data_IF_587692117622
#
_entry.id   IF_587692117622
#
_cell.length_a   1.000
_cell.length_b   1.000
_cell.length_c   1.000
_cell.angle_alpha   90.00
_cell.angle_beta   90.00
_cell.angle_gamma   90.00
#
_symmetry.space_group_name_H-M   'P 1'
#
loop_
_entity.id
_entity.type
_entity.pdbx_description
1 polymer ?
#
# COMPACT_ATOMS: atom_id res chain seq x y z
N UNK A 1 6.27 -38.61 12.61
CA UNK A 1 5.72 -36.83 12.81
C UNK A 1 5.10 -36.27 11.49
N UNK A 2 5.80 -36.45 10.46
CA UNK A 2 5.79 -35.72 9.01
C UNK A 2 4.28 -36.20 8.35
N UNK A 3 4.31 -37.36 8.19
CA UNK A 3 2.53 -37.75 7.62
C UNK A 3 1.87 -37.94 8.08
N UNK A 4 1.95 -37.73 9.53
CA UNK A 4 0.62 -37.34 10.67
C UNK A 4 0.28 -36.08 10.41
N UNK A 5 1.52 -34.83 10.34
CA UNK A 5 1.26 -33.20 9.67
C UNK A 5 0.30 -33.13 8.65
N UNK A 6 0.99 -33.92 7.66
CA UNK A 6 0.04 -33.85 6.22
C UNK A 6 -1.05 -34.09 6.03
N UNK A 7 -0.95 -35.44 6.81
CA UNK A 7 -2.33 -36.11 6.81
C UNK A 7 -3.41 -34.56 7.69
N UNK A 8 -2.84 -34.84 8.61
CA UNK A 8 -3.81 -33.13 9.39
C UNK A 8 -3.99 -32.13 8.71
N UNK A 9 -3.06 -31.62 7.75
CA UNK A 9 -3.17 -30.46 7.10
C UNK A 9 -4.55 -30.58 5.80
N UNK A 10 -4.11 -32.09 5.28
CA UNK A 10 -5.19 -32.63 3.93
C UNK A 10 -6.96 -32.50 5.37
N UNK A 11 -6.68 -33.11 6.02
CA UNK A 11 -8.13 -32.91 6.39
C UNK A 11 -9.07 -31.09 6.71
N UNK A 12 -7.82 -30.22 7.45
CA UNK A 12 -8.51 -29.00 7.81
C UNK A 12 -8.61 -28.35 5.91
N UNK A 13 -7.81 -28.61 4.86
CA UNK A 13 -8.14 -28.15 3.75
C UNK A 13 -9.57 -28.94 3.17
N UNK A 14 -9.53 -29.83 3.73
CA UNK A 14 -11.22 -30.38 3.44
C UNK A 14 -12.20 -29.80 4.11
N UNK A 15 -12.04 -29.41 5.26
CA UNK A 15 -13.34 -28.88 6.19
C UNK A 15 -13.31 -27.37 5.15
N UNK A 16 -12.32 -26.79 4.96
CA UNK A 16 -12.12 -25.10 4.84
C UNK A 16 -13.20 -25.45 3.21
N UNK A 17 -12.41 -26.07 2.65
CA UNK A 17 -13.31 -26.33 1.14
C UNK A 17 -14.98 -26.91 0.90
N UNK A 18 -15.63 -27.73 2.34
CA UNK A 18 -16.71 -28.07 1.95
C UNK A 18 -17.85 -26.86 3.07
N UNK A 19 -16.93 -25.93 3.92
CA UNK A 19 -17.26 -25.07 4.37
C UNK A 19 -17.31 -23.70 3.15
N UNK A 20 -16.56 -23.11 2.74
CA UNK A 20 -16.95 -22.09 1.02
C UNK A 20 -17.86 -22.81 0.40
N UNK A 21 -17.73 -24.40 0.12
CA UNK A 21 -18.93 -24.99 -1.22
C UNK A 21 -19.78 -24.33 -0.15
N UNK A 22 -20.15 -24.36 1.01
CA UNK A 22 -21.58 -24.20 1.70
C UNK A 22 -21.93 -22.99 1.08
N UNK A 23 -21.21 -21.97 2.19
CA UNK A 23 -21.16 -20.92 2.11
C UNK A 23 -21.84 -20.23 0.68
N UNK A 24 -21.22 -21.18 -1.01
CA UNK A 24 -21.70 -20.52 -1.99
C UNK A 24 -22.63 -21.03 -2.63
N UNK A 25 -23.13 -22.05 -1.64
CA UNK A 25 -24.74 -22.89 -2.32
C UNK A 25 -26.06 -22.07 -1.77
N UNK A 26 -25.75 -21.50 -0.31
CA UNK A 26 -26.89 -20.95 0.14
C UNK A 26 -26.84 -19.32 -0.23
N UNK A 27 -27.55 -19.82 -1.45
CA UNK A 27 -28.61 -18.60 -2.24
C UNK A 27 -29.01 -17.78 -1.37
N UNK A 28 -27.95 -16.62 -1.13
CA UNK A 28 -28.65 -15.26 -0.66
C UNK A 28 -29.20 -14.06 -1.15
N UNK A 29 -30.51 -14.28 -1.51
CA UNK A 29 -31.23 -13.42 -2.47
C UNK A 29 -30.96 -11.64 -2.17
N UNK A 30 -29.91 -11.19 -2.60
CA UNK A 30 -29.68 -9.62 -2.85
C UNK A 30 -30.95 -9.58 -4.05
N UNK A 31 -31.66 -9.28 -3.64
CA UNK A 31 -33.05 -8.04 -4.68
C UNK A 31 -32.26 -6.89 -4.40
N UNK A 32 -32.54 -6.42 -5.75
CA UNK A 32 -32.10 -5.13 -5.41
C UNK A 32 -33.18 -3.98 -5.14
N UNK A 33 -32.30 -2.86 -4.50
CA UNK A 33 -33.45 -2.27 -3.84
C UNK A 33 -32.82 -0.68 -4.32
N UNK A 34 -33.55 0.06 -5.06
CA UNK A 34 -34.00 0.93 -5.76
C UNK A 34 -34.71 1.35 -5.16
N UNK A 35 -34.83 3.38 -4.50
CA UNK A 35 -36.30 3.68 -4.44
C UNK A 35 -35.76 5.24 -5.46
N UNK A 36 -36.33 5.50 -6.53
CA UNK A 36 -37.11 6.09 -7.14
C UNK A 36 -38.50 7.03 -6.15
N UNK A 37 -37.90 8.11 -5.82
CA UNK A 37 -39.41 8.76 -4.98
C UNK A 37 -39.21 9.71 -6.13
N UNK A 38 -40.85 10.51 -6.60
CA UNK A 38 -41.10 11.59 -6.94
C UNK A 38 -40.96 12.94 -6.26
N UNK A 39 -41.48 13.84 -6.69
CA UNK A 39 -41.34 14.89 -5.49
C UNK A 39 -42.64 15.20 -5.62
N UNK A 40 -43.50 15.81 -4.78
CA UNK A 40 -44.73 16.18 -3.92
C UNK A 40 -44.21 18.21 -3.07
N UNK A 41 -45.18 18.86 -3.53
CA UNK A 41 -45.11 20.59 -3.04
C UNK A 41 -45.37 20.69 -1.79
N UNK A 42 -45.38 21.70 -1.27
CA UNK A 42 -45.57 22.47 -0.24
C UNK A 42 -47.08 23.05 0.64
N UNK A 43 -47.39 22.62 2.18
CA UNK A 43 -48.68 22.97 2.12
C UNK A 43 -49.71 22.12 3.62
N UNK A 44 -48.57 22.06 4.43
CA UNK A 44 -49.50 21.95 5.69
C UNK A 44 -49.55 20.45 6.59
N UNK A 45 -50.55 20.37 7.43
CA UNK A 45 -49.63 20.42 8.86
C UNK A 45 -49.84 19.49 9.18
N UNK A 46 -49.05 19.25 10.69
CA UNK A 46 -48.70 17.97 11.96
C UNK A 46 -49.67 17.19 11.63
N UNK A 47 -49.50 16.12 11.85
CA UNK A 47 -50.68 14.83 12.50
C UNK A 47 -49.61 13.77 13.47
N UNK A 48 -50.11 13.63 14.91
CA UNK A 48 -49.17 12.47 15.43
C UNK A 48 -49.92 11.31 15.15
N UNK A 49 -48.76 10.63 14.92
CA UNK A 49 -49.48 8.82 14.77
C UNK A 49 -48.12 8.40 15.39
N UNK A 50 -48.55 7.54 16.40
CA UNK A 50 -48.03 6.54 16.89
C UNK A 50 -47.95 5.61 16.18
N UNK A 51 -46.67 4.94 15.97
CA UNK A 51 -46.05 3.74 14.98
C UNK A 51 -46.14 2.88 16.01
N UNK A 52 -46.93 1.77 15.65
CA UNK A 52 -47.22 0.08 16.04
C UNK A 52 -45.92 -0.14 15.45
N UNK A 53 -45.39 -0.95 16.86
CA UNK A 53 -44.41 -2.07 16.76
C UNK A 53 -45.20 -3.05 15.64
N UNK A 54 -45.52 -3.26 14.18
CA UNK A 54 -45.61 -4.47 13.35
C UNK A 54 -44.23 -5.22 13.06
N UNK A 55 -44.18 -6.52 13.74
CA UNK A 55 -43.02 -7.15 13.35
C UNK A 55 -42.34 -7.44 11.96
N UNK A 56 -40.76 -7.11 12.21
CA UNK A 56 -40.38 -7.06 11.23
C UNK A 56 -39.36 -8.51 11.00
N UNK A 57 -39.93 -9.51 11.36
CA UNK A 57 -39.85 -10.89 11.37
C UNK A 57 -38.63 -11.11 10.33
N UNK A 58 -38.25 -10.21 9.54
CA UNK A 58 -36.94 -10.23 8.57
C UNK A 58 -35.55 -9.72 9.58
N UNK A 59 -35.81 -8.85 11.13
CA UNK A 59 -34.75 -8.75 11.99
C UNK A 59 -34.53 -9.89 12.62
N UNK A 60 -35.46 -10.56 13.07
CA UNK A 60 -35.09 -12.06 13.90
C UNK A 60 -34.43 -13.04 13.09
N UNK A 61 -34.87 -13.31 11.90
CA UNK A 61 -34.10 -14.10 10.67
C UNK A 61 -32.70 -13.85 10.83
N UNK A 62 -31.99 -12.12 10.43
CA UNK A 62 -30.71 -11.52 10.61
C UNK A 62 -30.09 -12.11 11.45
N UNK A 63 -30.67 -11.88 12.84
CA UNK A 63 -30.29 -12.03 14.36
C UNK A 63 -30.02 -13.62 14.27
N UNK A 64 -30.59 -14.60 13.93
CA UNK A 64 -30.65 -16.03 13.97
C UNK A 64 -29.47 -16.71 13.25
N UNK A 65 -29.08 -15.86 12.02
CA UNK A 65 -27.74 -16.21 11.32
C UNK A 65 -26.42 -15.47 11.47
N UNK A 66 -26.75 -13.95 12.37
CA UNK A 66 -25.87 -13.80 12.85
C UNK A 66 -24.88 -15.05 14.17
N UNK A 67 -26.16 -15.38 14.75
CA UNK A 67 -26.14 -16.07 15.98
C UNK A 67 -25.12 -17.91 15.52
N UNK A 68 -25.57 -18.01 14.60
CA UNK A 68 -25.23 -19.16 13.70
C UNK A 68 -24.03 -18.72 13.74
N UNK A 69 -22.91 -17.54 12.49
CA UNK A 69 -22.30 -17.40 12.41
C UNK A 69 -20.80 -17.01 13.45
N UNK A 70 -21.65 -16.70 14.34
CA UNK A 70 -20.69 -16.28 15.46
C UNK A 70 -20.35 -17.83 16.39
N UNK A 71 -21.42 -18.92 16.63
CA UNK A 71 -20.83 -19.93 16.71
C UNK A 71 -20.12 -20.54 15.87
N UNK A 72 -19.79 -20.72 14.86
CA UNK A 72 -19.07 -21.09 13.64
C UNK A 72 -17.71 -20.71 14.27
N UNK A 73 -17.34 -19.35 13.91
CA UNK A 73 -16.33 -18.71 14.05
C UNK A 73 -15.74 -19.07 15.53
N UNK A 74 -16.40 -19.15 16.72
CA UNK A 74 -15.95 -19.81 17.60
C UNK A 74 -15.74 -21.40 17.90
N UNK A 75 -16.11 -21.98 16.75
CA UNK A 75 -15.32 -23.41 16.70
C UNK A 75 -14.44 -23.52 16.05
N UNK A 76 -14.26 -23.09 15.00
CA UNK A 76 -13.08 -22.70 14.19
C UNK A 76 -12.05 -21.86 14.86
N UNK A 77 -11.90 -21.27 15.88
CA UNK A 77 -11.02 -20.97 16.20
C UNK A 77 -10.42 -21.87 17.92
N UNK A 78 -11.23 -22.13 18.28
CA UNK A 78 -11.07 -23.26 18.75
C UNK A 78 -10.15 -24.39 18.56
N UNK A 79 -10.77 -25.23 17.33
CA UNK A 79 -10.26 -25.93 16.39
C UNK A 79 -8.85 -25.43 15.91
N UNK A 80 -8.63 -24.48 15.74
CA UNK A 80 -7.68 -23.76 15.32
C UNK A 80 -6.06 -23.49 16.84
N UNK A 81 -6.70 -23.61 17.59
CA UNK A 81 -5.99 -23.05 19.38
C UNK A 81 -5.48 -24.60 19.85
N UNK A 82 -6.37 -25.53 19.23
CA UNK A 82 -5.80 -26.92 19.41
C UNK A 82 -4.34 -27.90 18.45
N UNK A 83 -4.89 -27.46 17.11
CA UNK A 83 -3.91 -27.61 16.42
C UNK A 83 -2.17 -26.97 16.79
N UNK A 84 -2.67 -25.76 16.59
CA UNK A 84 -1.66 -25.09 17.67
C UNK A 84 -0.68 -25.16 18.57
N UNK A 85 -1.65 -25.60 19.22
CA UNK A 85 -1.11 -25.93 20.82
C UNK A 85 0.01 -27.67 20.61
N UNK A 86 -0.93 -28.75 19.63
CA UNK A 86 -0.59 -29.60 19.53
C UNK A 86 1.33 -30.17 18.54
N UNK A 87 1.09 -28.32 17.37
CA UNK A 87 1.90 -28.40 17.03
C UNK A 87 3.46 -27.64 18.07
N UNK A 88 2.99 -26.55 18.65
CA UNK A 88 4.02 -26.49 20.06
C UNK A 88 4.29 -27.46 20.90
N UNK A 89 3.77 -28.73 21.37
CA UNK A 89 4.33 -29.73 21.97
C UNK A 89 5.30 -30.98 21.12
N UNK A 90 4.80 -30.51 19.86
CA UNK A 90 5.69 -31.53 18.34
C UNK A 90 7.22 -30.79 18.22
N UNK A 91 6.44 -29.24 18.97
CA UNK A 91 7.98 -28.74 17.98
C UNK A 91 9.26 -28.71 19.48
N UNK A 92 8.34 -28.99 21.16
CA UNK A 92 9.47 -28.82 21.75
C UNK A 92 9.82 -30.40 22.13
N UNK A 93 9.17 -31.23 21.53
CA UNK A 93 9.21 -32.76 21.60
C UNK A 93 10.89 -32.82 20.27
N UNK A 94 11.12 -32.37 19.29
CA UNK A 94 11.42 -32.15 18.25
C UNK A 94 13.22 -31.47 18.52
N UNK A 95 13.05 -30.75 19.55
CA UNK A 95 14.13 -29.87 20.21
C UNK A 95 14.81 -30.57 21.44
N UNK A 96 13.55 -31.26 21.84
CA UNK A 96 14.23 -32.07 23.27
C UNK A 96 14.91 -33.34 22.53
N UNK A 97 14.30 -33.93 21.30
CA UNK A 97 14.93 -34.71 20.60
C UNK A 97 16.54 -34.85 19.97
N UNK A 98 16.82 -33.63 19.44
CA UNK A 98 17.96 -32.75 18.69
C UNK A 98 18.72 -32.57 19.28
N UNK A 99 18.66 -32.40 21.11
CA UNK A 99 19.40 -31.95 22.23
C UNK A 99 19.95 -33.28 22.54
N UNK A 100 19.45 -34.36 22.57
CA UNK A 100 19.09 -35.81 23.13
C UNK A 100 20.32 -36.92 21.94
N UNK A 101 20.29 -36.16 20.33
CA UNK A 101 20.92 -36.49 19.62
C UNK A 101 22.30 -35.56 19.18
N UNK A 102 22.35 -34.83 19.63
CA UNK A 102 23.25 -34.30 19.62
C UNK A 102 24.60 -33.72 20.55
N UNK A 103 24.54 -34.45 22.16
CA UNK A 103 25.23 -34.95 23.02
C UNK A 103 25.93 -36.05 22.74
N UNK A 104 25.72 -37.29 22.35
CA UNK A 104 26.29 -38.25 22.07
C UNK A 104 27.74 -37.97 20.54
N UNK A 105 27.33 -37.26 19.96
CA UNK A 105 27.91 -37.16 18.73
C UNK A 105 29.18 -35.95 18.78
N UNK A 106 28.99 -35.08 19.89
CA UNK A 106 30.27 -34.63 20.61
C UNK A 106 31.52 -35.34 20.75
N UNK A 107 31.25 -35.99 21.26
CA UNK A 107 31.89 -37.22 22.18
C UNK A 107 32.56 -37.88 21.55
N UNK A 108 31.78 -38.40 20.08
CA UNK A 108 32.68 -39.46 19.04
C UNK A 108 33.05 -39.36 17.92
N UNK A 109 33.38 -37.85 17.50
CA UNK A 109 33.72 -37.39 16.06
C UNK A 109 35.38 -36.91 16.56
N UNK A 110 35.83 -37.70 17.75
CA UNK A 110 37.62 -37.45 18.26
C UNK A 110 38.32 -37.92 17.63
N UNK A 111 37.85 -38.95 17.28
CA UNK A 111 39.35 -40.61 17.11
C UNK A 111 38.97 -41.19 15.94
N UNK A 112 37.90 -40.72 14.76
CA UNK A 112 38.07 -41.72 13.33
C UNK A 112 37.66 -40.77 12.19
N UNK A 113 38.89 -39.87 12.10
CA UNK A 113 38.76 -39.34 10.74
C UNK A 113 39.64 -40.54 9.49
N UNK A 114 38.44 -41.28 9.09
CA UNK A 114 39.35 -42.10 8.22
C UNK A 114 38.90 -41.21 6.47
N UNK A 115 40.12 -41.20 6.00
CA UNK A 115 39.93 -40.28 4.62
C UNK A 115 39.69 -41.52 3.58
N UNK A 116 38.36 -40.81 3.62
CA UNK A 116 37.11 -41.51 2.24
C UNK A 116 36.01 -40.72 1.86
N UNK A 117 35.67 -39.81 2.59
CA UNK A 117 34.40 -39.14 2.18
C UNK A 117 34.63 -37.49 1.82
N UNK A 118 35.83 -37.20 1.27
CA UNK A 118 35.69 -35.86 0.85
C UNK A 118 35.24 -35.64 -0.24
N UNK A 119 34.92 -37.18 -0.76
CA UNK A 119 34.87 -36.42 -2.92
C UNK A 119 32.57 -36.64 -2.73
N UNK A 120 32.11 -37.25 -1.56
CA UNK A 120 30.90 -37.50 -1.08
C UNK A 120 30.06 -35.98 -0.90
N UNK A 121 31.27 -35.38 0.32
CA UNK A 121 31.00 -33.98 0.41
C UNK A 121 30.94 -32.64 -0.40
N UNK A 122 31.80 -32.93 -1.43
CA UNK A 122 32.07 -31.74 -2.72
C UNK A 122 31.07 -32.30 -3.83
N UNK A 123 30.44 -33.09 -3.78
CA UNK A 123 29.05 -33.59 -5.17
C UNK A 123 28.41 -32.72 -4.06
N UNK A 124 27.98 -32.75 -3.18
CA UNK A 124 26.85 -32.46 -2.48
C UNK A 124 26.79 -30.78 -2.91
N UNK A 125 27.79 -30.13 -1.81
CA UNK A 125 28.36 -28.44 -2.27
C UNK A 125 27.99 -28.55 -3.80
N UNK A 126 28.34 -29.31 -4.94
CA UNK A 126 28.53 -28.98 -6.62
C UNK A 126 27.03 -28.70 -6.80
N UNK A 127 26.17 -29.92 -6.30
CA UNK A 127 24.58 -30.13 -6.71
C UNK A 127 23.96 -28.95 -6.68
N UNK A 128 24.30 -28.33 -4.84
CA UNK A 128 23.73 -27.64 -5.11
C UNK A 128 23.88 -26.31 -5.49
N UNK A 129 25.50 -25.45 -5.68
CA UNK A 129 25.64 -24.46 -6.36
C UNK A 129 24.93 -25.02 -7.69
N UNK A 130 24.88 -26.15 -8.47
CA UNK A 130 24.49 -25.83 -9.69
C UNK A 130 22.85 -26.28 -9.69
N UNK A 131 22.04 -26.04 -8.72
CA UNK A 131 21.04 -25.93 -8.58
C UNK A 131 20.42 -24.34 -8.34
N UNK A 132 21.28 -23.52 -7.38
CA UNK A 132 21.26 -22.15 -7.39
C UNK A 132 21.35 -21.37 -8.44
N UNK A 133 22.56 -21.66 -9.37
CA UNK A 133 23.13 -21.72 -10.49
C UNK A 133 21.37 -21.56 -11.47
N UNK A 134 21.16 -22.53 -11.72
CA UNK A 134 19.92 -22.96 -12.71
C UNK A 134 18.82 -21.68 -11.84
N UNK A 135 18.46 -22.02 -10.97
CA UNK A 135 17.81 -20.81 -10.41
C UNK A 135 17.65 -19.77 -10.79
N UNK A 136 19.10 -19.31 -10.40
CA UNK A 136 19.19 -17.59 -10.64
C UNK A 136 19.15 -17.40 -12.19
N UNK A 137 19.38 -17.91 -12.80
CA UNK A 137 19.75 -18.17 -14.85
C UNK A 137 18.16 -18.20 -15.16
N UNK A 138 17.14 -19.16 -14.37
CA UNK A 138 16.12 -19.10 -14.82
C UNK A 138 15.27 -17.34 -14.27
N UNK A 139 15.76 -17.20 -13.59
CA UNK A 139 15.24 -15.55 -12.89
C UNK A 139 16.26 -14.71 -13.62
N UNK A 140 17.17 -14.47 -14.23
CA UNK A 140 18.08 -13.94 -15.10
C UNK A 140 17.23 -13.95 -16.30
N UNK A 141 16.66 -14.91 -16.89
CA UNK A 141 16.09 -15.15 -18.05
C UNK A 141 14.76 -14.67 -18.12
N UNK A 142 13.79 -14.81 -17.09
CA UNK A 142 12.60 -13.57 -16.65
C UNK A 142 12.74 -12.63 -16.49
N UNK A 143 13.80 -12.31 -16.41
CA UNK A 143 13.96 -9.78 -15.93
C UNK A 143 13.31 -9.33 -16.89
N UNK A 144 13.94 -9.65 -18.41
CA UNK A 144 14.00 -8.49 -19.33
C UNK A 144 11.91 -7.88 -19.50
N UNK A 145 11.56 -8.99 -19.00
CA UNK A 145 10.01 -8.53 -19.28
C UNK A 145 9.26 -8.44 -18.25
N UNK A 146 9.71 -8.51 -16.93
CA UNK A 146 9.09 -7.78 -15.96
C UNK A 146 9.98 -6.81 -15.39
N UNK A 147 10.99 -6.05 -15.89
CA UNK A 147 11.31 -4.98 -16.05
C UNK A 147 10.87 -3.81 -16.92
N UNK A 148 10.06 -4.60 -17.97
CA UNK A 148 9.95 -3.50 -18.98
C UNK A 148 8.36 -3.61 -18.65
N UNK A 149 7.68 -4.76 -18.08
CA UNK A 149 6.48 -4.49 -17.34
C UNK A 149 6.26 -3.47 -16.55
N UNK A 150 6.98 -3.20 -15.23
CA UNK A 150 6.96 -2.70 -14.33
C UNK A 150 7.10 -1.14 -14.69
N UNK A 151 8.19 -0.87 -15.54
CA UNK A 151 8.34 0.74 -16.44
C UNK A 151 7.20 1.21 -16.73
N UNK A 152 6.70 -0.02 -17.66
CA UNK A 152 5.48 0.43 -18.50
C UNK A 152 4.24 0.90 -17.58
N UNK A 153 4.04 -0.20 -16.71
CA UNK A 153 2.99 0.21 -15.57
C UNK A 153 3.37 1.53 -14.71
N UNK A 154 4.60 2.31 -14.55
CA UNK A 154 4.67 3.32 -13.60
C UNK A 154 4.66 4.64 -14.46
N UNK A 155 5.12 4.25 -16.11
CA UNK A 155 4.34 4.99 -16.77
C UNK A 155 2.78 5.23 -17.36
N UNK A 156 2.02 4.20 -16.97
CA UNK A 156 0.53 3.74 -17.18
C UNK A 156 0.16 5.44 -16.88
N UNK A 157 0.01 5.95 -15.74
CA UNK A 157 -0.76 6.90 -15.19
C UNK A 157 -0.48 8.26 -16.19
N UNK A 158 1.05 8.79 -16.69
CA UNK A 158 1.46 9.33 -17.72
C UNK A 158 0.31 9.25 -18.77
N UNK A 159 0.16 7.95 -19.39
CA UNK A 159 -0.14 7.75 -20.42
C UNK A 159 -1.62 7.84 -20.60
N UNK A 160 -2.62 7.17 -19.33
CA UNK A 160 -3.92 7.43 -19.15
C UNK A 160 -3.98 8.93 -19.08
N UNK A 161 -3.65 9.70 -18.58
CA UNK A 161 -3.59 11.39 -18.75
C UNK A 161 -3.54 12.12 -19.57
N UNK A 162 -2.52 11.64 -20.32
CA UNK A 162 -2.11 12.05 -21.90
C UNK A 162 -3.37 11.57 -22.69
N UNK A 163 -3.98 10.56 -22.65
CA UNK A 163 -4.80 9.92 -24.07
C UNK A 163 -6.22 10.81 -23.38
N UNK A 164 -6.58 11.11 -21.68
CA UNK A 164 -7.67 11.30 -21.74
C UNK A 164 -7.61 12.81 -22.07
N UNK A 165 -6.55 13.75 -22.16
CA UNK A 165 -6.23 15.20 -22.32
C UNK A 165 -6.24 15.33 -23.61
N UNK A 166 -5.77 14.59 -24.39
CA UNK A 166 -5.66 14.47 -26.23
C UNK A 166 -6.96 14.52 -26.73
N UNK A 167 -7.44 12.80 -26.25
CA UNK A 167 -8.99 13.13 -27.17
C UNK A 167 -9.94 13.72 -26.24
N UNK A 168 -9.78 14.45 -25.60
CA UNK A 168 -10.98 14.91 -25.01
C UNK A 168 -11.90 14.65 -24.38
N UNK A 169 -11.97 13.52 -23.50
CA UNK A 169 -12.49 12.95 -22.94
C UNK A 169 -12.31 14.01 -21.48
N UNK A 170 -13.99 14.81 -21.64
CA UNK A 170 -13.69 16.23 -21.14
C UNK A 170 -13.65 15.94 -19.24
N UNK A 171 -13.41 14.52 -18.83
CA UNK A 171 -14.01 14.75 -17.67
C UNK A 171 -12.37 14.32 -16.70
N UNK A 172 -11.25 15.68 -16.74
CA UNK A 172 -10.51 14.83 -16.10
C UNK A 172 -10.11 14.42 -14.35
N UNK A 173 -11.38 14.89 -13.65
CA UNK A 173 -11.88 13.75 -12.74
C UNK A 173 -12.09 12.60 -12.93
N UNK A 174 -12.82 11.86 -14.03
CA UNK A 174 -12.92 10.39 -14.21
C UNK A 174 -11.59 9.84 -14.57
N UNK A 175 -10.45 10.75 -15.41
CA UNK A 175 -9.09 10.24 -15.86
C UNK A 175 -8.45 9.88 -14.57
N UNK A 176 -8.57 10.51 -13.46
CA UNK A 176 -7.86 10.53 -12.35
C UNK A 176 -8.53 8.89 -11.52
N UNK A 177 -9.46 9.06 -11.49
CA UNK A 177 -10.53 7.93 -10.89
C UNK A 177 -9.97 6.27 -11.49
N UNK A 178 -10.41 6.75 -12.90
CA UNK A 178 -10.12 5.52 -13.48
C UNK A 178 -8.34 5.16 -13.50
N UNK A 179 -7.44 6.12 -13.68
CA UNK A 179 -6.04 5.70 -13.35
C UNK A 179 -5.80 5.09 -12.16
N UNK A 180 -6.42 5.63 -11.07
CA UNK A 180 -6.35 4.96 -9.28
C UNK A 180 -6.74 3.45 -9.92
N UNK A 181 -7.86 3.23 -9.97
CA UNK A 181 -8.66 1.83 -9.96
C UNK A 181 -7.79 1.29 -10.80
N UNK A 182 -7.66 1.19 -11.64
CA UNK A 182 -7.08 0.58 -12.69
C UNK A 182 -4.84 0.74 -12.71
N UNK A 183 -4.52 1.63 -12.48
CA UNK A 183 -3.44 1.71 -12.93
C UNK A 183 -2.53 1.08 -10.73
N UNK A 184 -2.91 1.73 -9.75
CA UNK A 184 -2.78 1.50 -8.71
C UNK A 184 -3.17 0.83 -7.69
N UNK A 185 -4.59 0.20 -7.67
CA UNK A 185 -4.86 -0.67 -7.08
C UNK A 185 -5.13 -2.03 -8.34
N UNK A 186 -5.57 -2.04 -9.05
CA UNK A 186 -6.10 -3.57 -9.66
C UNK A 186 -5.13 -4.35 -10.23
N UNK A 187 -4.09 -3.12 -11.02
CA UNK A 187 -3.04 -4.43 -11.38
C UNK A 187 -2.12 -4.39 -10.47
N UNK A 188 -1.53 -3.14 -9.54
CA UNK A 188 -0.81 -4.40 -8.39
C UNK A 188 -1.15 -5.15 -7.49
N UNK A 189 -2.83 -5.02 -7.36
CA UNK A 189 -3.37 -6.59 -7.09
C UNK A 189 -3.53 -7.69 -7.50
N UNK A 190 -3.40 -7.63 -8.68
CA UNK A 190 -3.32 -8.79 -9.79
C UNK A 190 -2.22 -9.65 -9.67
N UNK A 191 -0.87 -8.29 -9.88
CA UNK A 191 0.70 -8.60 -9.66
C UNK A 191 1.16 -9.58 -8.68
N UNK A 192 0.68 -9.15 -7.23
CA UNK A 192 1.12 -9.33 -6.26
C UNK A 192 0.10 -10.96 -5.44
N UNK A 193 -1.13 -10.96 -6.57
CA UNK A 193 -1.84 -12.34 -6.52
C UNK A 193 -1.07 -13.16 -7.18
N UNK A 194 -1.15 -12.95 -8.34
CA UNK A 194 -0.58 -13.93 -9.35
C UNK A 194 1.09 -14.17 -9.48
N UNK A 195 1.86 -13.67 -8.68
CA UNK A 195 3.13 -13.34 -8.05
C UNK A 195 3.24 -14.69 -6.89
N UNK A 196 2.58 -16.00 -6.98
CA UNK A 196 2.56 -16.45 -5.78
C UNK A 196 3.78 -17.34 -5.15
N UNK A 197 4.07 -15.99 -4.67
CA UNK A 197 5.58 -16.48 -4.10
C UNK A 197 5.58 -15.91 -2.47
N UNK A 198 6.61 -15.67 -1.61
CA UNK A 198 7.37 -14.95 -0.75
C UNK A 198 6.80 -13.60 -0.64
N UNK A 199 6.62 -13.33 -1.25
CA UNK A 199 6.45 -11.19 -1.71
C UNK A 199 5.32 -10.92 -0.83
N UNK A 200 4.21 -11.75 -0.51
CA UNK A 200 3.36 -11.07 0.43
C UNK A 200 3.38 -11.09 1.30
N UNK A 201 4.36 -11.62 2.08
CA UNK A 201 5.02 -11.21 3.67
C UNK A 201 5.70 -9.87 3.43
N UNK A 202 6.28 -9.77 2.64
CA UNK A 202 6.92 -8.54 2.58
C UNK A 202 6.02 -7.63 2.21
N UNK A 203 5.11 -7.61 1.90
CA UNK A 203 4.26 -6.29 1.82
C UNK A 203 2.98 -5.84 3.06
N UNK A 204 3.42 -7.02 3.88
CA UNK A 204 2.80 -7.09 5.40
C UNK A 204 3.69 -6.25 6.51
N UNK A 205 4.95 -6.02 6.18
CA UNK A 205 5.99 -5.74 7.32
C UNK A 205 5.57 -4.26 6.89
N UNK A 206 5.60 -3.59 5.89
CA UNK A 206 5.26 -2.05 5.57
C UNK A 206 3.73 -1.87 6.67
N UNK A 207 2.88 -2.15 6.54
CA UNK A 207 1.39 -2.01 7.08
C UNK A 207 1.64 -2.37 8.62
N UNK A 208 2.61 -3.59 9.56
CA UNK A 208 2.56 -3.85 10.48
C UNK A 208 3.41 -2.89 11.67
N UNK A 209 4.51 -2.46 10.45
CA UNK A 209 6.26 -1.46 11.74
C UNK A 209 4.99 0.50 11.05
N UNK A 210 3.17 0.68 10.60
CA UNK A 210 2.78 1.72 10.46
C UNK A 210 2.47 2.09 11.48
N UNK A 211 2.19 1.67 12.79
CA UNK A 211 1.04 2.63 13.70
C UNK A 211 2.21 3.28 15.06
N UNK A 212 2.90 3.37 14.92
CA UNK A 212 3.65 3.78 16.31
C UNK A 212 3.26 5.54 16.42
N UNK A 213 2.73 5.86 18.04
CA UNK A 213 2.40 6.77 18.12
C UNK A 213 3.41 8.00 17.52
N UNK A 214 4.75 7.68 17.39
CA UNK A 214 5.34 9.13 17.22
C UNK A 214 5.09 9.07 15.45
N UNK A 215 5.23 7.85 14.58
CA UNK A 215 5.25 8.13 13.35
C UNK A 215 3.32 9.24 13.12
N UNK A 216 2.44 8.91 13.64
CA UNK A 216 1.61 9.41 13.83
C UNK A 216 1.36 10.80 14.25
N UNK A 217 2.66 11.52 15.10
CA UNK A 217 2.35 13.02 15.35
C UNK A 217 3.16 13.74 14.45
N UNK A 218 4.16 12.87 13.91
CA UNK A 218 5.44 13.39 13.32
C UNK A 218 4.73 13.56 11.61
N UNK A 219 3.55 12.59 11.11
CA UNK A 219 2.60 12.69 10.51
C UNK A 219 1.91 13.53 10.27
N UNK A 220 0.96 14.13 11.46
CA UNK A 220 0.09 14.90 11.53
C UNK A 220 0.86 16.52 12.08
N UNK A 221 2.14 16.59 12.10
CA UNK A 221 2.76 17.79 12.03
C UNK A 221 3.07 18.16 10.67
N UNK A 222 3.67 17.31 9.96
CA UNK A 222 3.82 17.19 8.66
C UNK A 222 3.13 17.57 7.54
N UNK A 223 1.60 17.16 7.46
CA UNK A 223 0.46 17.35 7.25
C UNK A 223 0.16 19.19 7.30
N UNK A 224 -0.13 19.50 8.67
CA UNK A 224 -0.10 20.48 9.27
C UNK A 224 0.70 21.96 8.71
N UNK A 225 2.01 21.44 8.54
CA UNK A 225 3.29 22.06 7.85
C UNK A 225 2.46 22.41 6.51
N UNK A 226 2.88 21.52 5.76
CA UNK A 226 2.68 21.04 4.04
C UNK A 226 0.85 22.11 3.95
N UNK A 227 -0.19 21.97 4.89
CA UNK A 227 -1.30 22.52 4.11
C UNK A 227 -0.83 24.21 5.14
N UNK A 228 -0.24 24.12 5.92
CA UNK A 228 -0.33 25.86 6.12
C UNK A 228 0.67 26.85 5.02
N UNK A 229 1.32 26.43 4.62
CA UNK A 229 2.59 26.25 3.17
C UNK A 229 2.33 26.92 2.27
N UNK A 230 1.59 25.67 2.00
CA UNK A 230 0.66 25.79 0.57
C UNK A 230 -0.43 26.65 0.24
N UNK A 231 -1.38 26.58 1.23
CA UNK A 231 -2.32 27.47 1.26
C UNK A 231 -2.27 29.14 1.45
N UNK A 232 -0.94 29.53 1.93
CA UNK A 232 -0.36 30.80 2.17
C UNK A 232 0.37 30.76 0.97
N UNK A 233 1.38 29.90 0.27
CA UNK A 233 1.88 29.94 -0.97
C UNK A 233 0.96 30.58 -2.12
N UNK A 234 -0.59 29.47 -2.21
CA UNK A 234 -1.42 29.82 -2.78
C UNK A 234 -2.12 31.35 -2.92
N UNK A 235 -2.19 31.57 -1.64
CA UNK A 235 -2.85 33.12 -0.95
C UNK A 235 -2.42 34.02 -1.31
N UNK A 236 -0.65 34.28 -1.95
CA UNK A 236 0.00 34.94 -2.13
C UNK A 236 0.31 35.06 -3.53
N UNK A 237 0.16 33.76 -4.26
CA UNK A 237 0.79 33.83 -5.47
C UNK A 237 -0.11 33.53 -6.30
N UNK A 238 -2.01 33.90 -5.73
CA UNK A 238 -2.93 34.20 -6.63
C UNK A 238 -2.86 35.44 -7.26
N UNK A 239 -3.30 35.59 -8.37
CA UNK A 239 -3.42 36.87 -9.52
C UNK A 239 -4.77 37.59 -8.58
N UNK A 240 -4.10 39.03 -7.42
CA UNK A 240 -5.00 39.84 -7.52
C UNK A 240 -4.86 41.12 -8.34
N UNK A 241 -6.06 41.54 -8.76
CA UNK A 241 -5.36 43.17 -9.47
C UNK A 241 -4.35 43.79 -9.04
N UNK A 242 -3.80 43.86 -8.15
CA UNK A 242 -2.62 44.25 -7.61
C UNK A 242 -1.32 43.67 -7.77
N UNK A 243 -1.55 42.09 -7.90
CA UNK A 243 -0.40 41.82 -8.55
C UNK A 243 -0.12 41.32 -9.71
N UNK A 244 -0.50 41.74 -10.70
CA UNK A 244 -0.64 41.60 -12.10
C UNK A 244 1.27 42.15 -12.30
N UNK A 245 2.26 42.84 -11.55
CA UNK A 245 3.29 42.78 -11.54
C UNK A 245 4.28 41.54 -11.51
N UNK A 246 3.92 40.93 -10.68
CA UNK A 246 4.38 39.25 -10.23
C UNK A 246 5.05 38.70 -11.62
N UNK A 247 5.73 37.80 -12.37
CA UNK A 247 5.92 37.10 -13.05
C UNK A 247 5.22 35.97 -13.24
N UNK A 248 5.05 35.74 -12.46
CA UNK A 248 4.47 34.15 -11.74
C UNK A 248 3.03 34.42 -11.40
N UNK A 249 2.28 34.69 -11.60
CA UNK A 249 0.65 34.63 -10.85
C UNK A 249 -0.13 33.28 -11.36
N UNK A 250 -0.99 32.91 -10.23
CA UNK A 250 -2.10 31.69 -11.07
C UNK A 250 -3.33 32.23 -11.20
N UNK A 251 -3.50 31.95 -12.31
CA UNK A 251 -4.79 32.76 -13.12
C UNK A 251 -6.41 31.87 -12.72
N UNK A 252 -7.03 32.55 -12.63
CA UNK A 252 -8.69 31.85 -12.30
C UNK A 252 -8.88 30.82 -13.41
N UNK A 253 -8.95 29.69 -13.17
CA UNK A 253 -9.09 29.05 -14.30
C UNK A 253 -10.60 28.05 -14.25
N UNK A 254 -11.36 29.27 -13.59
CA UNK A 254 -12.53 28.99 -13.35
C UNK A 254 -13.93 28.50 -14.64
N UNK A 255 -13.69 29.15 -15.60
CA UNK A 255 -14.67 28.33 -16.77
C UNK A 255 -13.96 26.59 -17.15
N UNK A 256 -13.07 26.87 -17.20
CA UNK A 256 -12.69 25.68 -17.30
C UNK A 256 -12.93 23.90 -16.36
N UNK A 257 -12.66 24.54 -15.16
CA UNK A 257 -13.21 23.56 -14.14
C UNK A 257 -14.22 23.14 -14.61
N UNK A 258 -15.92 23.45 -14.70
CA UNK A 258 -16.81 22.91 -14.99
C UNK A 258 -16.38 22.25 -15.85
N UNK A 259 -15.82 22.14 -16.86
CA UNK A 259 -15.23 21.49 -18.19
C UNK A 259 -14.62 19.90 -17.59
N UNK A 260 -13.96 19.75 -16.87
CA UNK A 260 -13.11 19.48 -16.26
C UNK A 260 -13.54 18.09 -15.22
N UNK A 261 -15.14 18.90 -15.12
CA UNK A 261 -16.01 17.78 -14.20
C UNK A 261 -16.45 18.09 -13.09
N UNK A 262 -15.35 19.43 -12.42
CA UNK A 262 -16.28 19.85 -11.28
C UNK A 262 -17.08 20.42 -10.68
N UNK A 263 -18.43 20.65 -12.52
CA UNK A 263 -19.89 21.31 -12.37
C UNK A 263 -20.07 20.63 -11.52
N UNK A 264 -19.87 19.71 -10.29
CA UNK A 264 -20.86 18.59 -9.33
C UNK A 264 -21.44 19.50 -8.29
N UNK A 265 -22.73 18.79 -7.73
CA UNK A 265 -23.28 20.11 -6.82
C UNK A 265 -22.08 19.04 -5.37
N UNK A 266 -21.68 20.64 -4.28
CA UNK A 266 -21.37 20.62 -3.29
C UNK A 266 -21.06 19.50 -2.72
N UNK A 267 -22.17 18.65 -2.20
CA UNK A 267 -21.66 17.60 -1.26
C UNK A 267 -20.77 16.47 -2.39
N UNK A 268 -21.28 16.32 -3.35
CA UNK A 268 -20.25 15.39 -4.54
C UNK A 268 -18.84 16.24 -4.15
N UNK A 269 -18.82 17.52 -4.15
CA UNK A 269 -17.24 17.88 -4.48
C UNK A 269 -16.44 17.70 -3.21
N UNK A 270 -17.39 18.11 -2.16
CA UNK A 270 -16.60 17.80 -0.78
C UNK A 270 -16.36 16.09 -0.58
N UNK A 271 -17.38 15.15 -1.39
CA UNK A 271 -16.90 13.45 -1.21
C UNK A 271 -15.89 13.35 -2.18
N UNK A 272 -15.38 14.18 -3.07
CA UNK A 272 -14.54 13.69 -4.09
C UNK A 272 -13.13 14.91 -3.02
N UNK A 273 -13.16 16.03 -2.67
CA UNK A 273 -11.83 16.38 -1.64
C UNK A 273 -11.69 15.34 -0.42
N UNK A 274 -12.59 14.43 -0.26
CA UNK A 274 -12.39 13.39 0.44
C UNK A 274 -11.53 12.27 0.68
N UNK A 275 -11.74 11.55 -0.73
CA UNK A 275 -11.34 11.23 -1.61
C UNK A 275 -10.04 11.21 -1.70
N UNK A 276 -10.16 12.54 -2.43
CA UNK A 276 -8.35 13.22 -3.22
C UNK A 276 -7.57 13.43 -2.06
N UNK A 277 -8.19 13.81 -0.91
CA UNK A 277 -7.42 14.18 -0.03
C UNK A 277 -6.87 13.26 1.07
N UNK A 278 -7.77 11.81 1.53
CA UNK A 278 -7.28 11.03 2.61
C UNK A 278 -7.00 9.90 1.60
N UNK A 279 -7.79 9.15 1.10
CA UNK A 279 -7.78 8.00 -0.22
C UNK A 279 -6.61 7.67 -0.83
N UNK A 280 -6.49 9.06 -1.45
CA UNK A 280 -5.49 8.56 -3.03
C UNK A 280 -4.32 8.88 -2.28
N UNK A 281 -3.81 9.72 -1.00
CA UNK A 281 -2.48 9.71 -0.82
C UNK A 281 -2.03 8.32 -0.46
N UNK A 282 -3.12 7.32 0.23
CA UNK A 282 -2.70 6.13 0.78
C UNK A 282 -2.42 4.73 -0.54
N UNK A 283 -3.37 5.25 -1.74
CA UNK A 283 -3.16 4.29 -2.94
C UNK A 283 -2.29 4.85 -3.18
N UNK A 284 -1.62 5.93 -3.64
CA UNK A 284 -0.41 6.73 -4.00
C UNK A 284 0.86 6.23 -3.91
N UNK A 285 1.25 5.96 -2.25
CA UNK A 285 2.05 5.98 -1.62
C UNK A 285 2.54 4.42 -1.81
N UNK A 286 1.09 3.68 -1.33
CA UNK A 286 1.65 2.22 -1.58
C UNK A 286 1.78 1.74 -2.86
N UNK A 287 1.27 2.35 -4.08
CA UNK A 287 2.10 1.97 -5.47
C UNK A 287 3.19 2.77 -5.70
N UNK A 288 3.60 3.76 -5.57
CA UNK A 288 5.01 4.36 -5.66
C UNK A 288 6.02 3.91 -5.12
N UNK A 289 5.82 3.98 -3.50
CA UNK A 289 6.97 3.44 -2.32
C UNK A 289 6.97 2.16 -1.67
N UNK A 290 5.67 1.75 -2.24
CA UNK A 290 5.78 0.16 -1.45
C UNK A 290 6.09 -1.26 -2.47
N UNK A 291 4.96 -0.73 -3.28
CA UNK A 291 4.95 -1.31 -4.75
C UNK A 291 6.23 -1.00 -5.89
N UNK A 292 6.19 -0.34 -6.65
CA UNK A 292 6.79 0.09 -7.54
C UNK A 292 8.47 0.35 -7.22
N UNK A 293 8.63 0.66 -6.20
CA UNK A 293 9.62 1.45 -5.36
C UNK A 293 10.74 -0.25 -5.11
N UNK A 294 9.82 -1.03 -4.15
CA UNK A 294 10.31 -2.41 -4.33
C UNK A 294 10.76 -3.62 -5.20
N UNK A 295 9.75 -2.88 -6.20
CA UNK A 295 9.58 -4.57 -7.53
C UNK A 295 11.01 -3.63 -8.49
N UNK A 296 10.63 -2.32 -8.31
CA UNK A 296 11.96 -1.73 -9.60
C UNK A 296 13.48 -1.75 -8.91
N UNK A 297 13.71 -1.23 -7.37
CA UNK A 297 14.68 -0.80 -6.59
C UNK A 297 15.65 -2.71 -6.49
N UNK A 298 14.68 -3.39 -5.97
CA UNK A 298 15.22 -4.81 -6.32
C UNK A 298 15.96 -5.50 -7.36
N UNK A 299 15.55 -4.69 -8.60
CA UNK A 299 16.19 -4.68 -9.63
C UNK A 299 17.27 -4.18 -10.60
N UNK A 300 17.23 -3.20 -10.08
CA UNK A 300 18.07 -2.41 -11.25
C UNK A 300 19.27 -1.63 -10.24
N UNK A 301 18.92 -2.09 -8.87
CA UNK A 301 20.53 -1.56 -7.61
C UNK A 301 20.69 -3.27 -7.10
N UNK A 302 20.70 -4.21 -7.28
CA UNK A 302 20.95 -5.05 -6.95
C UNK A 302 21.96 -4.73 -5.52
N UNK A 303 21.68 -5.13 -4.19
CA UNK A 303 22.77 -4.74 -3.19
C UNK A 303 23.91 -5.94 -3.79
N UNK A 304 25.17 -5.69 -4.15
CA UNK A 304 26.13 -6.40 -4.21
C UNK A 304 26.18 -6.78 -2.46
N UNK A 305 25.69 -8.66 -2.30
CA UNK A 305 26.06 -8.42 -1.10
C UNK A 305 27.30 -8.40 -0.61
N UNK A 306 27.47 -7.32 0.48
CA UNK A 306 28.75 -6.80 0.86
C UNK A 306 29.77 -8.06 1.38
N UNK A 307 30.24 -8.19 0.48
CA UNK A 307 31.49 -9.54 0.60
C UNK A 307 32.14 -8.56 2.35
N UNK A 308 31.42 -8.46 3.42
CA UNK A 308 31.94 -8.56 4.46
C UNK A 308 33.39 -9.72 4.64
N UNK A 309 34.82 -9.07 4.05
CA UNK A 309 35.86 -9.75 4.30
C UNK A 309 35.32 -11.16 5.00
N UNK A 310 35.84 -12.21 4.73
CA UNK A 310 35.89 -13.74 5.55
C UNK A 310 37.00 -13.35 5.88
N UNK A 311 37.87 -12.49 6.44
CA UNK A 311 38.93 -11.91 7.32
C UNK A 311 38.13 -12.99 8.80
N UNK A 312 37.80 -14.00 8.85
CA UNK A 312 37.77 -14.50 10.37
C UNK A 312 39.18 -13.63 10.68
N UNK A 313 38.05 -13.21 11.81
CA UNK A 313 38.83 -12.18 13.02
C UNK A 313 39.06 -13.39 14.02
N UNK A 314 40.38 -13.71 14.13
CA UNK A 314 40.74 -15.45 15.08
C UNK A 314 40.19 -14.92 16.05
N UNK A 315 39.64 -15.85 16.74
CA UNK A 315 39.04 -16.04 18.09
C UNK A 315 40.11 -15.86 19.11
N UNK A 316 39.46 -14.54 19.85
CA UNK A 316 39.96 -14.42 21.01
C UNK A 316 39.11 -14.40 22.49
N UNK A 317 37.84 -13.73 22.10
CA UNK A 317 36.99 -12.72 23.65
C UNK A 317 35.63 -13.09 23.44
N UNK A 318 34.75 -13.74 22.55
CA UNK A 318 33.75 -13.90 22.53
C UNK A 318 32.67 -15.12 23.28
N UNK A 319 33.24 -15.40 24.26
CA UNK A 319 32.81 -16.92 25.01
C UNK A 319 32.76 -16.45 26.26
N UNK A 320 32.08 -14.88 26.75
CA UNK A 320 31.84 -14.58 28.34
C UNK A 320 30.54 -13.93 28.40
N UNK A 321 29.74 -13.90 26.96
CA UNK A 321 28.46 -12.72 27.13
C UNK A 321 27.14 -13.83 27.03
N UNK A 322 27.54 -15.05 27.05
CA UNK A 322 26.05 -15.88 25.92
C UNK A 322 25.30 -16.14 26.91
N UNK A 323 25.45 -15.94 28.17
CA UNK A 323 24.89 -16.61 29.65
C UNK A 323 23.83 -15.60 30.34
N UNK A 324 23.63 -14.21 29.67
CA UNK A 324 22.80 -13.33 30.81
C UNK A 324 21.76 -12.66 29.76
N UNK A 325 21.53 -12.86 28.68
CA UNK A 325 20.29 -12.23 28.05
C UNK A 325 18.84 -13.57 27.82
N UNK A 326 18.37 -14.16 28.58
CA UNK A 326 16.82 -14.21 28.94
C UNK A 326 16.26 -13.04 28.12
N UNK A 327 15.47 -13.11 27.46
CA UNK A 327 14.15 -12.13 27.31
C UNK A 327 14.65 -11.34 26.09
N UNK A 328 15.61 -11.06 25.52
CA UNK A 328 15.93 -9.87 24.38
C UNK A 328 15.30 -10.73 23.38
N UNK A 329 13.80 -10.89 22.95
CA UNK A 329 13.38 -10.97 21.32
C UNK A 329 14.68 -10.29 20.53
N UNK A 330 14.77 -11.42 20.13
CA UNK A 330 16.13 -11.35 18.76
C UNK A 330 15.47 -9.72 17.97
N UNK A 331 15.82 -8.18 18.05
CA UNK A 331 15.63 -7.81 16.94
C UNK A 331 15.59 -7.85 15.78
N UNK A 332 14.16 -7.75 15.23
CA UNK A 332 13.45 -7.87 13.92
C UNK A 332 14.11 -6.93 13.09
N UNK A 333 15.30 -7.15 12.86
CA UNK A 333 16.22 -6.38 11.22
C UNK A 333 15.11 -7.47 10.33
N UNK A 334 14.98 -6.84 9.44
CA UNK A 334 13.72 -7.01 8.80
C UNK A 334 14.68 -7.29 7.52
N UNK A 335 14.93 -9.24 7.20
CA UNK A 335 15.77 -10.33 6.61
C UNK A 335 16.04 -9.06 5.10
N UNK A 336 16.91 -8.88 4.69
CA UNK A 336 16.81 -8.02 3.86
C UNK A 336 16.44 -5.93 3.50
N UNK A 337 17.24 -5.93 4.43
CA UNK A 337 16.90 -3.96 4.19
C UNK A 337 18.30 -4.19 3.26
N UNK A 338 18.30 -4.41 1.72
CA UNK A 338 18.65 -4.27 0.39
C UNK A 338 18.97 -2.98 0.40
N UNK A 339 19.91 -2.05 0.45
CA UNK A 339 20.52 -0.77 0.62
C UNK A 339 20.74 -0.69 -1.22
N UNK A 340 20.13 -0.78 -1.79
CA UNK A 340 19.62 -0.41 -3.22
C UNK A 340 20.38 0.65 -3.21
N UNK A 341 21.17 0.94 -4.25
CA UNK A 341 21.82 2.53 -4.41
C UNK A 341 20.64 3.19 -4.80
N UNK A 342 20.72 4.17 -3.44
CA UNK A 342 19.01 4.53 -2.89
C UNK A 342 18.94 5.77 -4.26
N UNK A 343 19.63 6.48 -4.40
CA UNK A 343 19.92 7.54 -5.03
C UNK A 343 19.20 7.70 -6.88
N UNK A 344 19.43 6.89 -7.65
CA UNK A 344 18.81 6.66 -8.45
C UNK A 344 17.25 5.98 -8.99
N UNK A 345 17.37 5.09 -7.89
CA UNK A 345 15.55 4.09 -7.78
C UNK A 345 14.77 5.32 -7.24
N UNK A 346 15.22 6.06 -6.35
CA UNK A 346 14.13 6.84 -5.70
C UNK A 346 14.10 8.03 -6.51
N UNK A 347 14.85 8.61 -7.28
CA UNK A 347 14.70 9.80 -8.62
C UNK A 347 13.98 8.94 -10.02
N UNK A 348 14.39 7.92 -10.16
CA UNK A 348 13.57 7.29 -10.84
C UNK A 348 11.72 7.25 -10.48
N UNK A 349 11.88 6.86 -9.70
CA UNK A 349 10.09 6.65 -8.88
C UNK A 349 9.54 8.15 -8.55
N UNK A 350 10.36 9.42 -8.16
CA UNK A 350 9.94 9.94 -8.47
C UNK A 350 9.54 11.19 -9.32
N UNK A 351 10.17 10.72 -10.20
CA UNK A 351 10.32 11.79 -11.55
C UNK A 351 8.79 10.60 -12.25
N UNK A 352 8.63 9.37 -12.12
CA UNK A 352 7.48 8.78 -12.82
C UNK A 352 6.23 9.43 -11.65
N UNK A 353 6.14 9.36 -10.68
CA UNK A 353 4.86 9.99 -9.69
C UNK A 353 4.97 11.58 -10.18
N UNK A 354 5.88 12.70 -10.40
CA UNK A 354 5.89 13.81 -10.65
C UNK A 354 5.58 14.31 -12.48
N UNK A 355 5.89 12.85 -12.97
CA UNK A 355 5.32 12.90 -14.73
C UNK A 355 3.98 13.09 -15.41
N UNK A 356 2.81 12.41 -14.27
CA UNK A 356 1.53 12.43 -14.78
C UNK A 356 1.44 13.34 -14.24
N UNK A 357 1.77 14.47 -12.87
CA UNK A 357 0.88 15.64 -12.37
C UNK A 357 1.26 16.56 -13.49
N UNK A 358 2.59 16.35 -13.88
CA UNK A 358 2.99 17.58 -15.17
C UNK A 358 1.37 17.73 -15.88
N UNK A 359 0.80 16.57 -16.20
CA UNK A 359 -0.05 16.58 -17.32
C UNK A 359 -1.82 17.09 -16.76
N UNK A 360 -1.88 16.75 -15.41
CA UNK A 360 -2.89 17.84 -14.29
C UNK A 360 -2.58 18.71 -14.24
N UNK A 361 -1.52 19.78 -13.59
CA UNK A 361 -1.19 20.68 -13.67
C UNK A 361 -1.48 21.49 -14.61
N UNK A 362 -0.83 21.08 -16.07
CA UNK A 362 -1.05 21.80 -17.11
C UNK A 362 -2.27 21.94 -17.43
N UNK A 363 -3.28 21.36 -17.48
CA UNK A 363 -4.66 21.20 -17.88
C UNK A 363 -5.27 22.26 -16.99
N UNK A 364 -4.71 22.36 -15.32
CA UNK A 364 -5.47 22.76 -14.43
C UNK A 364 -5.53 24.56 -14.50
N UNK A 365 -3.97 24.75 -15.28
CA UNK A 365 -3.46 25.82 -14.99
C UNK A 365 -3.28 26.17 -16.18
N UNK A 366 -3.62 25.69 -17.61
CA UNK A 366 -2.96 26.26 -19.18
C UNK A 366 -1.67 27.27 -18.50
N UNK A 367 -1.05 26.36 -18.57
CA UNK A 367 0.16 26.69 -18.30
C UNK A 367 1.36 26.08 -18.08
N UNK A 368 2.18 25.63 -19.47
CA UNK A 368 3.68 24.74 -19.07
C UNK A 368 4.77 25.86 -18.24
N UNK A 369 4.76 26.62 -18.25
CA UNK A 369 5.53 27.04 -17.32
C UNK A 369 5.46 26.62 -15.87
N UNK A 370 4.22 26.86 -15.46
CA UNK A 370 3.99 26.31 -14.36
C UNK A 370 3.82 25.03 -14.45
N UNK A 371 3.38 24.14 -14.81
CA UNK A 371 3.60 22.90 -15.27
C UNK A 371 4.84 21.92 -14.97
N UNK A 372 6.08 22.47 -15.29
CA UNK A 372 7.56 22.72 -15.61
C UNK A 372 7.66 22.99 -13.95
N UNK A 373 7.51 24.10 -13.36
CA UNK A 373 8.02 24.25 -11.92
C UNK A 373 7.22 23.26 -10.88
N UNK A 374 6.15 23.28 -11.05
CA UNK A 374 5.09 21.93 -10.32
C UNK A 374 6.03 20.83 -10.77
N UNK A 375 6.32 20.46 -11.90
CA UNK A 375 7.68 19.09 -12.23
C UNK A 375 8.45 18.91 -11.03
N UNK A 376 9.24 19.84 -11.23
CA UNK A 376 10.66 20.23 -10.45
C UNK A 376 9.86 19.73 -9.01
N UNK A 377 9.08 20.55 -8.68
CA UNK A 377 8.97 20.74 -7.20
C UNK A 377 7.88 19.09 -6.88
N UNK A 378 7.39 18.50 -7.51
CA UNK A 378 7.29 16.70 -7.02
C UNK A 378 8.31 15.95 -7.61
N UNK A 379 8.86 16.26 -7.95
CA UNK A 379 10.62 14.99 -7.77
C UNK A 379 11.30 15.68 -6.93
N UNK A 380 10.91 16.44 -6.22
CA UNK A 380 11.73 17.18 -4.95
C UNK A 380 10.76 16.80 -3.69
N UNK A 381 9.75 16.82 -3.79
CA UNK A 381 8.81 16.45 -2.72
C UNK A 381 8.55 14.63 -2.73
N UNK A 382 8.54 14.17 -4.18
CA UNK A 382 8.33 12.68 -4.32
C UNK A 382 10.01 11.75 -3.28
N UNK A 383 10.83 12.65 -3.65
CA UNK A 383 12.37 11.70 -2.81
C UNK A 383 11.91 12.36 -1.60
N UNK A 384 11.08 13.69 -0.70
CA UNK A 384 11.14 13.48 0.37
C UNK A 384 10.07 12.62 1.08
N UNK A 385 8.87 12.00 0.33
CA UNK A 385 7.60 10.99 0.76
C UNK A 385 8.72 9.80 0.62
N UNK A 386 9.55 9.46 -0.30
CA UNK A 386 10.69 7.92 -0.19
C UNK A 386 11.22 8.05 0.82
N UNK A 387 12.09 9.23 1.32
CA UNK A 387 12.79 9.34 2.23
C UNK A 387 12.30 8.47 3.69
N UNK A 388 10.75 9.69 3.39
CA UNK A 388 9.89 9.40 4.75
C UNK A 388 9.50 7.39 5.16
N UNK A 389 9.11 7.19 3.93
CA UNK A 389 8.61 5.78 3.77
C UNK A 389 10.29 4.81 4.61
N UNK A 390 11.20 5.12 4.01
CA UNK A 390 13.08 4.12 4.18
C UNK A 390 13.01 4.77 5.84
N UNK A 391 12.50 5.60 6.83
CA UNK A 391 13.14 5.38 7.52
C UNK A 391 11.96 4.92 8.32
N UNK A 392 11.45 3.87 8.64
CA UNK A 392 10.07 3.25 9.60
C UNK A 392 10.24 3.42 10.64
N UNK A 393 11.40 3.75 11.26
CA UNK A 393 11.49 3.71 13.08
C UNK A 393 11.55 5.35 13.26
N UNK A 394 11.47 6.57 12.26
CA UNK A 394 11.12 8.10 12.44
C UNK A 394 9.99 8.61 11.90
N UNK A 395 9.60 8.26 10.80
CA UNK A 395 8.77 8.70 10.25
C UNK A 395 7.57 7.16 9.69
N UNK A 396 8.16 6.48 8.89
CA UNK A 396 7.48 5.09 8.20
C UNK A 396 6.32 5.60 7.28
N UNK A 397 5.37 4.75 6.57
CA UNK A 397 4.23 4.92 5.87
C UNK A 397 3.46 5.59 6.11
N UNK A 398 2.79 5.89 7.55
CA UNK A 398 1.68 6.57 7.57
C UNK A 398 2.22 8.14 7.32
N UNK A 399 3.81 8.63 7.84
CA UNK A 399 3.73 10.12 8.28
C UNK A 399 3.79 10.42 6.77
N UNK A 400 4.48 9.58 5.40
CA UNK A 400 4.42 10.22 4.30
C UNK A 400 2.90 10.07 3.61
N UNK A 401 2.09 9.18 4.16
CA UNK A 401 0.79 9.29 3.59
C UNK A 401 0.66 10.90 4.28
N UNK A 402 0.29 11.59 5.39
CA UNK A 402 0.00 12.54 6.18
C UNK A 402 0.33 13.75 5.84
N UNK A 403 2.07 13.50 4.91
CA UNK A 403 2.52 14.89 4.32
C UNK A 403 1.86 14.52 2.90
N UNK A 404 1.84 13.87 2.50
CA UNK A 404 1.38 13.80 1.13
C UNK A 404 -0.30 14.32 0.83
N UNK A 405 -1.21 13.77 2.01
CA UNK A 405 -2.60 14.68 2.16
C UNK A 405 -2.48 15.82 2.11
N UNK A 406 -1.36 16.09 3.08
CA UNK A 406 -1.13 17.82 3.28
C UNK A 406 -0.93 18.49 1.95
N UNK A 407 -0.49 18.02 0.93
CA UNK A 407 -0.52 18.94 -0.21
C UNK A 407 -1.79 18.38 -1.19
N UNK A 408 -2.16 17.46 -1.04
CA UNK A 408 -3.73 17.15 -1.73
C UNK A 408 -4.84 17.64 -1.66
N UNK A 409 -5.00 17.97 0.03
CA UNK A 409 -5.44 18.73 0.67
C UNK A 409 -5.18 20.37 0.13
N UNK A 410 -4.19 20.94 -0.20
CA UNK A 410 -4.24 22.14 -0.17
C UNK A 410 -4.48 22.66 -2.00
N UNK A 411 -4.26 21.39 -2.96
CA UNK A 411 -5.12 21.38 -4.45
C UNK A 411 -6.35 21.88 -3.96
N UNK A 412 -7.28 20.69 -3.76
CA UNK A 412 -8.62 20.72 -3.30
C UNK A 412 -9.31 21.71 -2.78
N UNK A 413 -8.43 22.09 -1.75
CA UNK A 413 -9.31 23.92 -1.17
C UNK A 413 -8.99 24.70 -2.01
N UNK A 414 -7.40 24.87 -2.56
CA UNK A 414 -7.41 26.16 -4.01
C UNK A 414 -8.40 25.72 -5.07
N UNK A 415 -8.92 24.29 -5.52
CA UNK A 415 -9.72 24.46 -6.56
C UNK A 415 -11.60 24.35 -5.78
N UNK A 416 -11.81 24.22 -4.62
CA UNK A 416 -12.74 24.53 -4.04
C UNK A 416 -13.49 25.72 -3.70
N UNK A 417 -12.04 26.70 -3.37
CA UNK A 417 -12.05 27.99 -3.09
C UNK A 417 -12.62 28.68 -4.34
N UNK A 418 -11.92 28.61 -5.58
CA UNK A 418 -12.52 28.76 -7.10
C UNK A 418 -13.64 28.87 -6.87
N UNK A 419 -14.23 27.63 -6.90
CA UNK A 419 -15.85 27.05 -6.93
C UNK A 419 -16.49 27.94 -6.29
N UNK A 420 -16.31 28.08 -5.18
CA UNK A 420 -17.37 28.54 -4.06
C UNK A 420 -17.54 30.51 -4.60
N UNK A 421 -15.95 31.00 -4.92
CA UNK A 421 -16.06 32.99 -5.27
C UNK A 421 -17.20 32.51 -6.66
N UNK A 422 -16.97 31.36 -7.53
CA UNK A 422 -17.49 31.35 -8.85
C UNK A 422 -19.19 31.91 -8.53
N UNK A 423 -19.53 30.37 -7.84
CA UNK A 423 -21.46 30.41 -7.71
C UNK A 423 -21.43 31.92 -6.52
N UNK A 424 -20.65 32.27 -5.83
CA UNK A 424 -20.67 33.56 -5.53
C UNK A 424 -21.68 34.80 -6.61
N UNK A 425 -20.12 35.10 -7.35
CA UNK A 425 -20.27 35.94 -8.23
C UNK A 425 -21.44 35.74 -9.11
N UNK A 426 -21.71 34.53 -9.85
CA UNK A 426 -22.78 33.83 -10.31
C UNK A 426 -24.34 34.21 -9.84
N UNK A 427 -24.12 34.21 -8.16
CA UNK A 427 -25.42 34.68 -7.87
C UNK A 427 -25.73 36.15 -7.61
N UNK A 428 -24.55 36.69 -6.86
CA UNK A 428 -24.83 37.83 -7.07
C UNK A 428 -25.09 38.72 -8.54
N UNK A 429 -24.55 38.14 -9.81
CA UNK A 429 -24.92 38.49 -10.85
C UNK A 429 -25.92 38.41 -11.44
N UNK A 430 -26.91 37.24 -10.80
CA UNK A 430 -28.69 37.14 -11.39
C UNK A 430 -29.52 37.86 -10.53
N UNK A 431 -28.79 38.19 -9.22
CA UNK A 431 -29.78 39.28 -8.58
C UNK A 431 -29.61 40.87 -8.92
N UNK A 432 -28.62 41.54 -9.93
CA UNK A 432 -28.71 42.28 -10.36
C UNK A 432 -29.45 42.36 -11.89
#
# INVERSE_FOLDING_TARGET
>A
GTQKLKSQNENLRKTLRNTLRWIKNSRFPVKNLSPSLPAEPPGQPSVDSKISDSECGECEKLKENNSVLVEINRKILAEYRAVKAERDVLLSKIEQDDVLVREPLIARVGQNTVPGDEKAERREKSDGLRSALKVAKERAAAMPGRLVFLLLLGLSPLGIMLVFSLTRLHSLLLAMFIMHALCMVLIPATFIVLDRGDSSVGYRTYFSGASSRPNLLVGLLSFCTVLAVGCGLYAALRCRQSTRSLPVCIPSCLKELTFYGFGLPMPALLALGFYFGIVNPVLEEFFWRVFLYRELGQRFFPVEPSVSDGVARPDSEAFLDLENNGSRLEDGSIPGDASVSEFPGQLLISTLYASYHFVLVRELLDSYTLATLALCGLVLFGRLLSYYCQHPRKFGFIAACFLHSGLDFVVDLAILWQVVEHKAFSAAAASV
#
